data_IF_095383208561
#
_entry.id   IF_095383208561
#
_cell.length_a   1.000
_cell.length_b   1.000
_cell.length_c   1.000
_cell.angle_alpha   90.00
_cell.angle_beta   90.00
_cell.angle_gamma   90.00
#
_symmetry.space_group_name_H-M   'P 1'
#
loop_
_entity.id
_entity.type
_entity.pdbx_description
1 polymer ?
#
# COMPACT_ATOMS: atom_id res chain seq x y z
N UNK A 1 8.40 10.47 34.54
CA UNK A 1 8.09 10.84 33.64
C UNK A 1 8.85 10.72 31.98
N UNK A 2 10.34 10.91 32.27
CA UNK A 2 11.20 10.82 31.42
C UNK A 2 11.39 9.64 30.29
N UNK A 3 11.06 8.72 31.30
CA UNK A 3 11.08 6.97 30.30
C UNK A 3 9.78 6.47 29.83
N UNK A 4 8.62 7.69 30.18
CA UNK A 4 7.49 7.28 29.40
C UNK A 4 7.55 8.24 28.01
N UNK A 5 8.14 9.10 28.30
CA UNK A 5 8.21 9.84 26.99
C UNK A 5 9.30 9.84 25.65
N UNK A 6 10.39 8.51 26.51
CA UNK A 6 11.47 8.55 25.38
C UNK A 6 10.66 7.27 24.94
N UNK A 7 9.68 6.16 25.38
CA UNK A 7 8.90 5.40 24.86
C UNK A 7 8.00 5.25 24.16
N UNK A 8 7.38 6.74 24.06
CA UNK A 8 6.17 7.30 23.44
C UNK A 8 7.17 7.74 22.07
N UNK A 9 7.90 8.21 22.16
CA UNK A 9 9.01 8.74 21.36
C UNK A 9 9.48 7.98 20.24
N UNK A 10 9.93 7.03 20.59
CA UNK A 10 10.52 5.72 20.04
C UNK A 10 9.48 4.74 19.08
N UNK A 11 7.97 4.46 20.00
CA UNK A 11 6.89 3.81 18.70
C UNK A 11 6.52 5.28 18.19
N UNK A 12 6.62 6.69 17.93
CA UNK A 12 6.35 7.89 16.42
C UNK A 12 7.73 7.45 15.62
N UNK A 13 8.64 7.02 15.84
CA UNK A 13 9.89 6.80 15.14
C UNK A 13 9.67 5.59 14.42
N UNK A 14 9.37 4.40 15.25
CA UNK A 14 8.98 3.20 13.90
C UNK A 14 7.81 3.29 13.15
N UNK A 15 6.92 3.97 13.90
CA UNK A 15 5.27 4.10 13.20
C UNK A 15 5.77 4.76 12.13
N UNK A 16 6.63 6.29 11.85
CA UNK A 16 6.36 6.54 10.89
C UNK A 16 7.79 5.96 9.65
N UNK A 17 8.52 5.43 10.04
CA UNK A 17 9.17 4.33 9.26
C UNK A 17 8.38 3.38 8.70
N UNK A 18 7.60 2.66 9.62
CA UNK A 18 6.95 1.23 8.93
C UNK A 18 6.05 2.08 7.55
N UNK A 19 5.01 3.32 7.62
CA UNK A 19 4.46 4.05 6.83
C UNK A 19 5.37 4.87 5.55
N UNK A 20 6.64 5.33 6.19
CA UNK A 20 7.02 5.15 4.72
C UNK A 20 7.73 4.03 3.94
N UNK A 21 7.90 2.78 4.69
CA UNK A 21 8.05 1.53 3.70
C UNK A 21 6.95 1.39 3.43
N UNK A 22 5.78 1.51 3.77
CA UNK A 22 4.43 1.19 3.11
C UNK A 22 4.25 1.83 1.77
N UNK A 23 5.07 3.15 1.71
CA UNK A 23 4.59 4.26 0.67
C UNK A 23 5.54 3.41 -0.36
N UNK A 24 6.65 3.31 -0.35
CA UNK A 24 7.69 2.99 -1.28
C UNK A 24 6.85 1.70 -1.56
N UNK A 25 6.56 0.54 -0.61
CA UNK A 25 6.06 -0.83 -1.31
C UNK A 25 4.87 -0.29 -2.73
N UNK A 26 4.12 0.36 -1.89
CA UNK A 26 3.05 1.21 -3.09
C UNK A 26 3.58 1.40 -4.42
N UNK A 27 4.50 2.66 -4.24
CA UNK A 27 5.17 3.27 -5.05
C UNK A 27 5.55 2.45 -5.83
N UNK A 28 6.36 0.87 -5.73
CA UNK A 28 7.09 0.22 -6.81
C UNK A 28 5.72 -0.62 -7.33
N UNK A 29 4.50 -1.28 -6.35
CA UNK A 29 3.81 -1.78 -7.11
C UNK A 29 3.03 -1.20 -7.96
N UNK A 30 2.78 0.43 -8.32
CA UNK A 30 2.38 1.19 -9.23
C UNK A 30 3.05 0.99 -10.15
N UNK A 31 4.12 1.64 -9.94
CA UNK A 31 5.83 1.30 -10.87
C UNK A 31 5.69 0.48 -12.07
N UNK A 32 5.50 -0.88 -10.99
CA UNK A 32 5.41 -2.15 -11.97
C UNK A 32 4.46 -2.36 -12.62
N UNK A 33 2.92 -1.73 -12.55
CA UNK A 33 1.96 -2.23 -12.64
C UNK A 33 1.61 -1.38 -13.87
N UNK A 34 2.16 -0.40 -13.84
CA UNK A 34 2.51 0.54 -14.88
C UNK A 34 3.17 0.26 -16.11
N UNK A 35 4.04 -0.05 -15.64
CA UNK A 35 5.74 -0.37 -16.79
C UNK A 35 4.85 -1.96 -17.37
N UNK A 36 4.50 -3.17 -16.65
CA UNK A 36 3.53 -4.21 -17.00
C UNK A 36 2.32 -3.80 -18.33
N UNK A 37 1.63 -2.62 -18.28
CA UNK A 37 0.62 -2.22 -18.98
C UNK A 37 1.02 -1.39 -20.35
N UNK A 38 2.47 -1.61 -20.56
CA UNK A 38 2.79 -1.00 -22.19
C UNK A 38 3.75 -2.39 -22.72
N UNK A 39 3.25 -3.59 -21.94
CA UNK A 39 3.80 -4.84 -22.42
C UNK A 39 2.57 -5.71 -22.85
N UNK A 40 2.33 -5.87 -24.22
CA UNK A 40 0.59 -6.41 -24.88
C UNK A 40 0.36 -7.73 -23.92
N UNK A 41 1.23 -8.60 -23.42
CA UNK A 41 1.22 -10.00 -23.17
C UNK A 41 1.23 -10.44 -21.69
N UNK A 42 0.88 -9.24 -20.74
CA UNK A 42 1.65 -9.49 -19.43
C UNK A 42 0.69 -9.88 -18.70
N UNK A 43 -1.09 -10.24 -18.74
CA UNK A 43 -1.65 -11.16 -17.88
C UNK A 43 -1.43 -12.62 -18.07
N UNK A 44 -0.46 -12.73 -18.41
CA UNK A 44 0.28 -14.55 -17.82
C UNK A 44 -0.12 -14.90 -16.97
N UNK A 45 -1.29 -16.02 -16.16
CA UNK A 45 -1.81 -15.90 -14.81
C UNK A 45 -1.11 -16.22 -14.00
N UNK A 46 0.42 -16.11 -14.04
CA UNK A 46 1.03 -16.10 -12.92
C UNK A 46 1.43 -14.85 -12.72
N UNK A 47 1.62 -13.67 -13.40
CA UNK A 47 1.72 -12.08 -12.74
C UNK A 47 0.82 -11.84 -12.49
N UNK A 48 -1.06 -12.01 -12.83
CA UNK A 48 -2.08 -11.44 -12.26
C UNK A 48 -1.86 -11.99 -11.16
N UNK A 49 -1.86 -13.01 -10.57
CA UNK A 49 -1.97 -14.19 -9.25
C UNK A 49 -1.06 -13.38 -8.69
N UNK A 50 0.19 -13.24 -9.00
CA UNK A 50 1.31 -12.66 -8.13
C UNK A 50 1.10 -10.87 -7.36
N UNK A 51 0.40 -10.23 -8.84
CA UNK A 51 -0.06 -8.78 -8.60
C UNK A 51 -1.33 -8.93 -7.33
N UNK A 52 -2.80 -9.65 -7.81
CA UNK A 52 -3.67 -9.98 -6.53
C UNK A 52 -3.13 -10.44 -5.69
N UNK A 53 -1.89 -11.12 -5.37
CA UNK A 53 -1.37 -11.54 -4.20
C UNK A 53 -0.59 -10.30 -3.14
N UNK A 54 -0.07 -9.44 -4.23
CA UNK A 54 0.39 -8.39 -3.19
C UNK A 54 0.06 -7.61 -3.20
N UNK A 55 -1.40 -6.86 -3.59
CA UNK A 55 -2.67 -6.17 -3.41
C UNK A 55 -3.33 -6.81 -1.76
N UNK A 56 -3.44 -7.74 -1.52
CA UNK A 56 -4.26 -8.59 -0.82
C UNK A 56 -3.07 -8.35 0.59
N UNK A 57 -1.95 -8.68 0.20
CA UNK A 57 -1.62 -8.25 1.51
C UNK A 57 -1.30 -6.54 1.99
N UNK A 58 -0.82 -6.23 1.11
CA UNK A 58 -0.80 -4.96 1.22
C UNK A 58 -2.14 -4.22 1.69
N UNK A 59 -3.43 -4.36 1.48
CA UNK A 59 -4.71 -4.44 1.93
C UNK A 59 -4.65 -4.23 3.34
N UNK A 60 -3.93 -6.14 4.02
CA UNK A 60 -4.18 -6.62 4.98
C UNK A 60 -3.15 -5.25 6.29
N UNK A 61 -2.46 -5.54 5.51
CA UNK A 61 -1.58 -4.44 6.29
C UNK A 61 -2.03 -3.25 6.77
N UNK A 62 -2.28 -2.18 5.25
CA UNK A 62 -2.88 -1.29 5.74
C UNK A 62 -4.15 -0.79 6.19
N UNK A 63 -5.10 -1.97 6.53
CA UNK A 63 -6.61 -1.68 7.40
C UNK A 63 -5.94 -2.47 8.89
N UNK A 64 -5.00 -3.03 8.81
CA UNK A 64 -4.58 -3.73 10.41
C UNK A 64 -4.11 -2.57 11.01
N UNK A 65 -3.17 -1.51 10.28
CA UNK A 65 -2.93 -0.16 11.43
C UNK A 65 -4.08 0.57 12.04
N UNK A 66 -3.81 0.32 13.15
CA UNK A 66 -4.50 1.12 14.66
C UNK A 66 -4.19 2.95 14.66
N UNK A 67 -5.02 3.79 14.25
CA UNK A 67 -4.03 5.13 14.31
C UNK A 67 -3.71 5.22 15.78
N UNK A 68 -2.81 5.45 16.30
CA UNK A 68 -2.85 5.94 17.72
C UNK A 68 -3.32 7.58 17.91
N UNK A 69 -3.63 7.57 19.33
CA UNK A 69 -4.24 8.85 19.78
C UNK A 69 -3.62 10.25 19.32
N UNK A 70 -2.18 9.78 19.60
CA UNK A 70 -1.06 11.10 19.60
C UNK A 70 -0.56 11.17 18.13
N UNK A 71 -0.69 10.78 17.02
CA UNK A 71 0.16 10.81 15.75
C UNK A 71 -1.07 12.46 15.41
N UNK A 72 -0.33 12.82 14.39
CA UNK A 72 -0.63 14.25 13.55
C UNK A 72 -1.81 13.95 12.63
N UNK A 73 -2.84 14.78 12.42
CA UNK A 73 -3.41 15.32 11.22
C UNK A 73 -2.83 14.50 10.05
N UNK A 74 -1.03 15.00 9.97
CA UNK A 74 -0.42 14.42 8.27
C UNK A 74 -0.51 13.12 8.07
N UNK A 75 -0.18 12.64 9.02
CA UNK A 75 -0.36 10.69 9.07
C UNK A 75 -2.08 10.37 9.17
N UNK A 76 -3.12 10.77 9.48
CA UNK A 76 -4.09 10.39 9.04
C UNK A 76 -4.22 10.29 7.68
N UNK A 77 -4.47 11.49 6.93
CA UNK A 77 -4.10 11.51 5.68
C UNK A 77 -3.47 11.10 4.66
N UNK A 78 -2.12 10.89 5.35
CA UNK A 78 -0.99 9.62 4.78
C UNK A 78 -1.64 8.48 4.51
N UNK A 79 -2.55 7.89 5.47
CA UNK A 79 -2.53 6.35 5.80
C UNK A 79 -3.97 6.36 4.72
N UNK A 80 -4.82 7.50 4.80
CA UNK A 80 -6.45 7.56 4.04
C UNK A 80 -5.93 8.20 2.21
N UNK A 81 -4.88 8.54 1.93
CA UNK A 81 -4.30 8.20 0.76
C UNK A 81 -3.79 7.59 0.32
N UNK A 82 -2.92 6.20 0.92
CA UNK A 82 -2.51 5.09 0.81
C UNK A 82 -4.00 3.76 0.20
N UNK A 83 -5.03 4.30 1.31
CA UNK A 83 -5.99 3.05 1.10
C UNK A 83 -6.64 3.21 -0.47
N UNK A 84 -6.71 4.71 -0.48
CA UNK A 84 -7.67 5.34 -1.76
C UNK A 84 -6.60 4.55 -2.91
N UNK A 85 -5.13 5.02 -2.98
CA UNK A 85 -4.13 4.82 -4.24
C UNK A 85 -4.48 3.20 -4.20
N UNK A 86 -4.22 2.21 -3.28
CA UNK A 86 -4.51 1.13 -3.20
C UNK A 86 -5.55 0.14 -3.97
N UNK A 87 -7.28 0.83 -3.80
CA UNK A 87 -8.56 0.89 -4.07
C UNK A 87 -8.46 1.03 -5.53
N UNK A 88 -7.25 2.43 -5.89
CA UNK A 88 -7.70 3.12 -7.44
C UNK A 88 -7.03 1.66 -8.32
N UNK A 89 -6.08 1.19 -7.34
CA UNK A 89 -5.12 0.31 -8.06
C UNK A 89 -6.06 -1.17 -8.48
N UNK A 90 -6.47 -1.90 -7.31
CA UNK A 90 -7.56 -2.72 -7.69
C UNK A 90 -8.70 -2.54 -8.65
N UNK A 91 -8.71 -1.30 -9.24
CA UNK A 91 -9.81 -0.93 -10.17
C UNK A 91 -9.54 -0.78 -11.38
N UNK A 92 -7.80 -1.05 -11.20
CA UNK A 92 -7.05 -0.55 -12.67
C UNK A 92 -6.77 -1.95 -12.80
N UNK A 93 -6.23 -2.87 -11.96
CA UNK A 93 -5.83 -4.37 -12.08
C UNK A 93 -7.45 -4.88 -12.52
N UNK A 94 -8.47 -4.75 -12.00
CA UNK A 94 -9.79 -5.53 -12.32
C UNK A 94 -9.71 -5.10 -14.01
N UNK A 95 -10.07 -3.86 -14.00
CA UNK A 95 -9.73 -3.57 -15.48
C UNK A 95 -9.28 -4.43 -17.04
N UNK A 96 -7.96 -4.37 -16.01
CA UNK A 96 -7.10 -4.80 -17.23
C UNK A 96 -7.34 -6.82 -17.31
N UNK A 97 -7.80 -7.01 -15.66
CA UNK A 97 -8.33 -9.08 -15.93
C UNK A 97 -9.45 -8.89 -16.89
N UNK A 98 -10.52 -8.02 -16.84
CA UNK A 98 -11.66 -8.32 -17.77
C UNK A 98 -11.62 -8.14 -18.68
N UNK A 99 -10.48 -7.27 -19.66
CA UNK A 99 -10.07 -7.07 -21.31
C UNK A 99 -8.90 -8.28 -21.37
N UNK A 100 -8.14 -9.38 -20.41
CA UNK A 100 -7.46 -10.38 -21.07
C UNK A 100 -8.49 -11.94 -20.99
N UNK A 101 -9.81 -11.93 -20.29
CA UNK A 101 -10.83 -12.49 -20.55
C UNK A 101 -12.06 -12.69 -21.64
N UNK A 102 -11.40 -11.53 -22.85
CA UNK A 102 -12.09 -11.67 -24.26
C UNK A 102 -11.09 -11.57 -25.32
#
# INVERSE_FOLDING_TARGET
MKMQKDMVDSFQLSHRDYMKNLTVCLDRIEKEFEESREIDEICTGEWCRAIEFSLDELAKDLYSISEPRWVSQDYSRTLRNMRRRLHDLYAKYQGVQSLSEH
#
